data_IF_020138060901
#
_entry.id   IF_020138060901
#
_cell.length_a   1.000
_cell.length_b   1.000
_cell.length_c   1.000
_cell.angle_alpha   90.00
_cell.angle_beta   90.00
_cell.angle_gamma   90.00
#
_symmetry.space_group_name_H-M   'P 1'
#
loop_
_entity.id
_entity.type
_entity.pdbx_description
1 polymer ?
#
# COMPACT_ATOMS: atom_id res chain seq x y z
N UNK A 1 -6.43 6.93 5.64
CA UNK A 1 -7.67 6.01 4.36
C UNK A 1 -8.64 5.57 5.24
N UNK A 2 -9.92 5.57 4.49
CA UNK A 2 -10.96 5.25 5.29
C UNK A 2 -11.17 3.45 5.57
N UNK A 3 -11.55 3.39 6.89
CA UNK A 3 -11.49 1.90 7.06
C UNK A 3 -12.84 1.10 6.96
N UNK A 4 -12.90 0.40 6.32
CA UNK A 4 -13.92 -0.48 5.05
C UNK A 4 -13.93 -1.40 5.61
N UNK A 5 -14.96 -2.51 5.69
CA UNK A 5 -14.83 -4.29 5.58
C UNK A 5 -15.25 -4.69 4.93
N UNK A 6 -14.67 -5.56 4.09
CA UNK A 6 -15.16 -5.88 2.93
C UNK A 6 -16.02 -7.33 3.06
N UNK A 7 -16.94 -7.36 4.21
CA UNK A 7 -17.42 -8.39 4.56
C UNK A 7 -18.57 -8.29 4.23
N UNK A 8 -19.38 -9.79 3.58
CA UNK A 8 -20.77 -9.73 3.23
C UNK A 8 -20.54 -9.57 1.32
N UNK A 9 -19.45 -9.17 0.64
CA UNK A 9 -19.79 -8.66 -0.94
C UNK A 9 -19.09 -10.08 -1.66
N UNK A 10 -19.92 -10.65 -2.17
CA UNK A 10 -19.53 -11.60 -2.94
C UNK A 10 -18.78 -10.89 -4.76
N UNK A 11 -17.82 -11.76 -5.08
CA UNK A 11 -17.46 -11.24 -6.13
C UNK A 11 -18.10 -10.83 -7.31
N UNK A 12 -19.28 -11.61 -7.44
CA UNK A 12 -20.43 -11.49 -8.47
C UNK A 12 -21.35 -10.18 -8.32
N UNK A 13 -21.70 -9.55 -7.34
CA UNK A 13 -22.26 -8.41 -6.69
C UNK A 13 -21.12 -7.58 -6.85
N UNK A 14 -19.96 -7.82 -6.22
CA UNK A 14 -19.17 -6.45 -6.97
C UNK A 14 -19.32 -6.24 -8.37
N UNK A 15 -19.01 -7.06 -9.22
CA UNK A 15 -19.01 -6.74 -10.74
C UNK A 15 -20.12 -6.23 -11.23
N UNK A 16 -21.75 -6.77 -10.48
CA UNK A 16 -22.73 -6.36 -10.93
C UNK A 16 -22.71 -4.46 -10.57
N UNK A 17 -22.72 -4.54 -9.44
CA UNK A 17 -22.58 -2.83 -8.76
C UNK A 17 -21.36 -1.92 -9.59
N UNK A 18 -20.23 -2.92 -10.03
CA UNK A 18 -19.44 -1.74 -10.61
C UNK A 18 -20.20 -1.49 -12.36
N UNK A 19 -20.55 -2.59 -12.69
CA UNK A 19 -21.77 -2.17 -14.11
C UNK A 19 -22.66 -1.08 -13.85
N UNK A 20 -23.32 -1.05 -12.55
CA UNK A 20 -24.72 -0.34 -12.74
C UNK A 20 -23.93 0.82 -12.26
N UNK A 21 -23.05 1.28 -11.73
CA UNK A 21 -22.01 2.40 -11.69
C UNK A 21 -21.62 2.84 -12.76
N UNK A 22 -21.38 1.97 -13.84
CA UNK A 22 -20.37 2.95 -15.32
C UNK A 22 -21.38 2.90 -15.71
N UNK A 23 -22.90 2.57 -15.90
CA UNK A 23 -23.95 3.12 -16.69
C UNK A 23 -24.10 4.16 -15.77
N UNK A 24 -24.49 4.54 -15.01
CA UNK A 24 -25.18 5.61 -14.59
C UNK A 24 -23.71 6.88 -15.02
N UNK A 25 -22.15 6.89 -15.03
CA UNK A 25 -21.61 7.69 -15.03
C UNK A 25 -21.82 8.19 -16.81
N UNK A 26 -21.95 6.58 -17.70
CA UNK A 26 -22.28 6.80 -19.35
C UNK A 26 -23.36 8.10 -19.30
N UNK A 27 -24.62 7.88 -19.21
CA UNK A 27 -25.61 8.58 -19.50
C UNK A 27 -25.39 10.18 -18.59
N UNK A 28 -24.39 11.02 -17.76
CA UNK A 28 -24.19 12.41 -17.72
C UNK A 28 -23.58 12.90 -18.93
N UNK A 29 -24.35 14.12 -19.08
CA UNK A 29 -23.86 14.62 -20.30
C UNK A 29 -23.37 16.20 -19.67
N UNK A 30 -24.07 16.70 -18.50
CA UNK A 30 -23.51 18.18 -18.16
C UNK A 30 -22.88 17.92 -16.64
N UNK A 31 -21.69 18.50 -16.51
CA UNK A 31 -20.68 18.66 -15.17
C UNK A 31 -21.71 18.93 -13.92
N UNK A 32 -22.56 19.35 -14.11
CA UNK A 32 -23.44 20.36 -12.91
C UNK A 32 -24.98 18.49 -11.96
N UNK A 33 -24.49 17.77 -13.34
CA UNK A 33 -25.15 16.28 -13.10
C UNK A 33 -24.57 15.96 -12.48
N UNK A 34 -23.22 15.32 -13.00
CA UNK A 34 -22.34 14.47 -12.40
C UNK A 34 -21.88 14.71 -10.97
N UNK A 35 -21.87 16.25 -10.58
CA UNK A 35 -21.18 16.67 -9.47
C UNK A 35 -22.57 16.28 -8.33
N UNK A 36 -24.02 16.59 -8.49
CA UNK A 36 -25.07 16.14 -7.68
C UNK A 36 -25.09 14.37 -7.39
N UNK A 37 -24.41 14.28 -8.65
CA UNK A 37 -24.16 12.03 -8.20
C UNK A 37 -22.90 11.65 -7.27
N UNK A 38 -22.31 12.69 -7.57
CA UNK A 38 -20.90 12.37 -6.42
C UNK A 38 -21.23 12.70 -5.09
N UNK A 39 -22.13 14.09 -4.57
CA UNK A 39 -22.56 14.15 -3.61
C UNK A 39 -23.52 13.30 -2.96
N UNK A 40 -24.26 12.45 -3.81
CA UNK A 40 -25.28 11.09 -3.66
C UNK A 40 -24.57 9.96 -3.20
N UNK A 41 -23.68 9.74 -3.65
CA UNK A 41 -22.75 8.48 -3.74
C UNK A 41 -20.97 8.73 -2.84
N UNK A 42 -20.44 9.74 -2.28
CA UNK A 42 -19.24 10.31 -1.50
C UNK A 42 -20.30 11.14 -0.58
N UNK A 43 -19.32 10.58 0.79
CA UNK A 43 -19.46 11.71 2.05
C UNK A 43 -18.80 12.76 1.96
N UNK A 44 -18.69 13.32 2.48
CA UNK A 44 -17.92 14.94 2.35
C UNK A 44 -16.53 14.93 2.15
N UNK A 45 -16.03 14.10 3.55
CA UNK A 45 -14.84 13.45 3.66
C UNK A 45 -14.45 12.49 2.02
N UNK A 46 -14.73 11.61 2.09
CA UNK A 46 -14.78 10.87 0.74
C UNK A 46 -14.27 11.53 -0.42
N UNK A 47 -15.70 12.20 -0.80
CA UNK A 47 -15.08 13.82 -1.96
C UNK A 47 -13.53 13.84 -1.74
N UNK A 48 -13.29 14.67 -0.14
CA UNK A 48 -11.87 15.66 -0.32
C UNK A 48 -10.85 14.66 -0.40
N UNK A 49 -10.72 13.18 -0.03
CA UNK A 49 -9.98 12.71 -0.07
C UNK A 49 -9.72 11.96 -1.56
N UNK A 50 -10.51 11.76 -2.45
CA UNK A 50 -10.70 11.73 -3.99
C UNK A 50 -10.39 12.72 -4.93
N UNK A 51 -10.60 13.93 -4.23
CA UNK A 51 -10.09 15.45 -4.93
C UNK A 51 -7.93 15.54 -4.78
N UNK A 52 -8.02 15.12 -3.24
CA UNK A 52 -7.04 15.22 -2.63
C UNK A 52 -6.02 14.15 -3.35
N UNK A 53 -6.70 12.98 -4.11
CA UNK A 53 -5.95 11.90 -4.52
C UNK A 53 -5.82 12.67 -5.98
N UNK A 54 -6.64 12.59 -6.72
CA UNK A 54 -6.60 13.25 -8.43
C UNK A 54 -5.16 14.32 -8.34
N UNK A 55 -5.29 15.34 -7.93
CA UNK A 55 -4.14 16.25 -7.43
C UNK A 55 -3.19 15.81 -7.17
N UNK A 56 -3.13 14.67 -6.56
CA UNK A 56 -1.17 13.87 -6.04
C UNK A 56 -1.21 13.66 -7.29
N UNK A 57 -1.83 12.67 -7.95
CA UNK A 57 -1.58 12.21 -9.52
C UNK A 57 -1.50 13.20 -10.57
N UNK A 58 -1.97 14.49 -10.87
CA UNK A 58 -1.41 15.42 -11.51
C UNK A 58 -0.26 15.94 -10.99
N UNK A 59 -0.14 16.50 -9.95
CA UNK A 59 1.64 16.95 -9.35
C UNK A 59 2.54 15.96 -9.84
N UNK A 60 2.54 14.98 -9.60
CA UNK A 60 3.12 13.88 -9.60
C UNK A 60 3.65 13.41 -11.50
N UNK A 61 2.39 13.90 -12.31
CA UNK A 61 3.06 13.93 -13.89
C UNK A 61 3.88 14.97 -14.46
N UNK A 62 3.20 16.31 -13.39
CA UNK A 62 4.11 17.46 -13.52
C UNK A 62 5.77 17.39 -12.89
N UNK A 63 6.25 16.35 -11.92
CA UNK A 63 7.59 16.11 -11.77
C UNK A 63 7.87 16.60 -10.35
N UNK A 64 6.39 17.20 -9.50
CA UNK A 64 6.90 17.86 -8.41
C UNK A 64 7.66 16.62 -7.30
N UNK A 65 8.47 17.28 -6.59
CA UNK A 65 8.89 15.99 -5.33
C UNK A 65 8.11 15.88 -4.28
N UNK A 66 8.33 14.89 -3.99
CA UNK A 66 7.16 14.41 -2.96
C UNK A 66 7.08 15.74 -1.61
N UNK A 67 8.24 16.68 -1.19
CA UNK A 67 7.43 17.05 -0.01
C UNK A 67 7.19 18.35 -0.09
N UNK A 68 7.38 19.04 -1.47
CA UNK A 68 6.66 19.93 -2.57
C UNK A 68 5.25 19.48 -2.36
N UNK A 69 4.72 17.95 -2.89
CA UNK A 69 3.33 17.74 -2.67
C UNK A 69 2.69 17.50 -1.30
N UNK A 70 3.35 17.20 -0.46
CA UNK A 70 2.98 17.49 1.16
C UNK A 70 2.64 18.05 1.43
N UNK A 71 3.58 19.20 1.69
CA UNK A 71 3.43 20.95 1.97
C UNK A 71 1.58 21.35 1.03
N UNK A 72 1.36 21.52 -0.07
CA UNK A 72 0.86 21.65 -0.73
C UNK A 72 -0.85 20.83 -1.03
N UNK A 73 -0.68 19.55 -0.40
CA UNK A 73 -1.96 18.90 -0.38
C UNK A 73 -2.48 18.72 0.77
N UNK A 74 -1.68 18.96 1.41
CA UNK A 74 -1.23 18.43 3.37
C UNK A 74 -1.70 17.02 3.72
N UNK A 75 -1.03 15.87 2.32
CA UNK A 75 -0.71 14.37 2.67
C UNK A 75 0.31 13.74 2.94
N UNK A 76 0.45 12.90 3.90
CA UNK A 76 1.39 12.22 3.93
C UNK A 76 2.47 11.68 2.55
N UNK A 77 3.54 11.72 3.15
CA UNK A 77 4.48 10.69 1.79
C UNK A 77 4.14 9.85 1.88
N UNK A 78 3.27 8.63 2.47
CA UNK A 78 2.93 7.21 2.65
C UNK A 78 1.80 7.24 1.66
N UNK A 79 0.73 8.22 2.19
CA UNK A 79 -0.48 8.39 0.88
C UNK A 79 0.21 8.51 -0.64
N UNK A 80 0.95 9.74 -0.49
CA UNK A 80 1.69 9.99 -1.92
C UNK A 80 1.98 8.57 -3.00
N UNK A 81 3.28 7.65 -1.70
CA UNK A 81 3.69 6.67 -2.63
C UNK A 81 2.69 5.59 -2.64
N UNK A 82 1.59 5.93 -1.90
CA UNK A 82 0.15 4.54 -2.38
C UNK A 82 0.18 5.23 -3.58
N UNK A 83 -0.38 6.55 -3.96
CA UNK A 83 -0.85 6.81 -4.95
C UNK A 83 -0.01 6.92 -6.24
N UNK A 84 1.44 6.92 -6.11
CA UNK A 84 2.60 6.83 -7.22
C UNK A 84 2.20 5.45 -7.31
N UNK A 85 2.22 4.04 -6.45
CA UNK A 85 2.29 2.97 -6.43
C UNK A 85 1.09 2.14 -7.42
N UNK A 86 0.02 2.78 -6.83
CA UNK A 86 -1.80 1.91 -6.69
C UNK A 86 -2.30 2.31 -7.86
N UNK A 87 -1.70 3.48 -9.00
CA UNK A 87 -2.57 3.73 -10.04
C UNK A 87 -1.46 2.80 -11.39
N UNK A 88 -0.53 2.22 -10.83
CA UNK A 88 0.44 1.33 -11.85
C UNK A 88 0.14 -0.07 -11.30
N UNK A 89 -0.33 -0.91 -10.21
CA UNK A 89 -0.75 -2.26 -10.26
C UNK A 89 -1.84 -2.63 -11.13
N UNK A 90 -1.43 -3.03 -12.53
CA UNK A 90 -1.81 -4.37 -12.81
C UNK A 90 -1.90 -5.43 -11.75
N UNK A 91 -3.33 -6.12 -12.04
CA UNK A 91 -3.72 -6.98 -11.17
C UNK A 91 -2.26 -8.00 -10.83
N UNK A 92 -2.12 -7.99 -9.45
CA UNK A 92 -0.83 -8.64 -8.94
C UNK A 92 -0.44 -9.77 -9.82
N UNK A 93 0.32 -10.04 -10.27
CA UNK A 93 0.82 -11.09 -11.27
C UNK A 93 1.18 -12.56 -9.94
N UNK A 94 0.33 -13.01 -9.58
CA UNK A 94 0.44 -13.71 -8.68
C UNK A 94 2.13 -14.46 -8.25
N UNK A 95 2.81 -13.82 -7.17
CA UNK A 95 4.67 -14.11 -8.20
C UNK A 95 3.97 -15.84 -7.93
N UNK A 96 4.26 -16.86 -8.60
CA UNK A 96 4.78 -17.66 -8.78
C UNK A 96 6.03 -17.80 -7.68
N UNK A 97 5.26 -18.64 -6.61
CA UNK A 97 6.49 -19.10 -5.63
C UNK A 97 6.89 -20.17 -6.38
N UNK A 98 8.19 -19.70 -6.94
CA UNK A 98 9.15 -20.56 -7.62
C UNK A 98 9.16 -21.71 -5.95
N UNK A 99 8.87 -22.78 -5.80
CA UNK A 99 9.35 -24.20 -5.40
C UNK A 99 11.19 -24.02 -5.06
N UNK A 100 11.97 -23.00 -4.07
CA UNK A 100 13.04 -22.96 -4.13
C UNK A 100 13.16 -24.99 -4.18
N UNK A 101 13.78 -25.41 -4.82
CA UNK A 101 13.96 -26.33 -5.06
C UNK A 101 15.69 -25.96 -4.11
N UNK A 102 15.74 -26.74 -3.58
CA UNK A 102 17.06 -26.84 -1.87
C UNK A 102 17.87 -26.95 -2.50
N UNK A 103 18.15 -25.44 -3.07
CA UNK A 103 19.60 -25.28 -3.16
C UNK A 103 20.62 -25.56 -2.19
N UNK A 104 21.32 -26.69 -2.43
CA UNK A 104 22.13 -27.24 -1.33
C UNK A 104 22.58 -25.80 -0.09
N UNK A 105 21.91 -25.34 0.49
CA UNK A 105 22.68 -24.49 2.00
C UNK A 105 23.44 -25.12 3.15
N UNK A 106 24.78 -25.50 2.00
CA UNK A 106 25.65 -26.07 3.16
C UNK A 106 25.69 -25.02 4.11
N UNK A 107 24.82 -25.64 5.32
CA UNK A 107 24.93 -24.61 6.58
C UNK A 107 26.52 -24.29 6.65
N UNK A 108 26.74 -22.86 7.04
CA UNK A 108 27.95 -22.67 7.42
C UNK A 108 28.65 -23.19 8.62
N UNK A 109 29.31 -24.23 9.10
CA UNK A 109 29.67 -24.32 10.33
C UNK A 109 29.61 -23.12 11.03
N UNK A 110 28.91 -22.61 11.42
CA UNK A 110 28.72 -21.78 12.75
C UNK A 110 29.50 -22.20 13.69
N UNK A 111 30.95 -21.64 13.55
CA UNK A 111 31.25 -22.07 15.42
C UNK A 111 30.61 -21.46 16.21
N UNK A 112 29.86 -21.88 16.80
CA UNK A 112 29.10 -21.38 18.13
C UNK A 112 30.10 -20.99 19.14
N UNK A 113 31.00 -19.85 19.02
CA UNK A 113 31.33 -19.28 19.89
C UNK A 113 30.40 -19.39 20.78
N UNK A 114 30.49 -20.49 21.84
CA UNK A 114 30.52 -20.07 23.31
C UNK A 114 30.43 -18.76 24.17
N UNK A 115 29.11 -17.72 23.99
CA UNK A 115 28.64 -16.32 24.20
C UNK A 115 29.32 -16.79 25.82
N UNK A 116 30.24 -16.19 26.54
CA UNK A 116 30.20 -16.30 28.11
C UNK A 116 28.73 -16.22 29.01
N UNK A 117 28.89 -16.70 30.14
CA UNK A 117 27.51 -16.60 30.62
C UNK A 117 27.49 -14.99 30.88
N UNK A 118 26.26 -14.45 31.14
CA UNK A 118 25.77 -13.35 31.06
C UNK A 118 26.04 -13.28 32.95
N UNK A 119 25.98 -13.66 33.79
CA UNK A 119 26.50 -14.20 35.37
C UNK A 119 26.97 -15.44 35.96
N UNK A 120 27.87 -14.97 36.60
CA UNK A 120 27.86 -16.53 37.13
C UNK A 120 29.64 -16.71 36.68
N UNK A 121 30.22 -17.88 37.52
CA UNK A 121 31.51 -18.78 36.82
C UNK A 121 31.52 -18.56 35.45
N UNK A 122 32.50 -18.20 34.62
CA UNK A 122 32.82 -18.38 33.24
C UNK A 122 31.96 -16.82 32.47
N UNK A 123 31.79 -16.46 33.03
CA UNK A 123 31.75 -14.60 32.34
C UNK A 123 33.45 -14.50 31.92
N UNK A 124 34.54 -14.47 32.63
CA UNK A 124 35.89 -13.92 32.35
C UNK A 124 36.65 -14.96 31.19
N UNK A 125 36.24 -16.17 31.08
CA UNK A 125 36.85 -17.40 30.57
C UNK A 125 37.87 -17.10 29.31
N UNK A 126 37.51 -16.18 28.60
CA UNK A 126 37.98 -15.73 27.22
C UNK A 126 39.24 -14.90 27.61
N UNK A 127 39.72 -14.31 28.79
CA UNK A 127 40.61 -13.51 29.00
C UNK A 127 41.74 -14.41 29.46
N UNK A 128 41.29 -15.42 29.55
CA UNK A 128 42.74 -16.53 30.36
C UNK A 128 43.43 -17.37 29.33
N UNK A 129 42.70 -16.81 27.85
CA UNK A 129 43.32 -18.31 26.41
C UNK A 129 43.76 -17.16 25.85
N UNK A 130 44.06 -15.87 26.11
CA UNK A 130 45.69 -14.66 25.35
C UNK A 130 47.01 -14.77 25.92
#
# INVERSE_FOLDING_TARGET
MVRVTKRGITKELENRILDVLLKKIKKIKKRKEMAGLLDQLLTFDEQIMVKKRLAIDFLLKEGKKYRDIEEIIDVSRRTISFVKKGLKKSPKKEKKICKLTKMDFKEPKIQIRKFPAYKGRGRWSFLHNL
#
